data_IF_297450305797
#
_entry.id   IF_297450305797
#
_cell.length_a   1.000
_cell.length_b   1.000
_cell.length_c   1.000
_cell.angle_alpha   90.00
_cell.angle_beta   90.00
_cell.angle_gamma   90.00
#
_symmetry.space_group_name_H-M   'P 1'
#
loop_
_entity.id
_entity.type
_entity.pdbx_description
1 polymer ?
#
# COMPACT_ATOMS: atom_id res chain seq x y z
N UNK A 1 57.05 45.35 -28.19
CA UNK A 1 55.70 44.97 -28.48
C UNK A 1 55.35 43.59 -28.48
N UNK A 2 55.33 43.06 -27.84
CA UNK A 2 54.13 42.74 -26.93
C UNK A 2 52.92 42.03 -27.71
N UNK A 3 52.87 41.07 -27.68
CA UNK A 3 51.13 39.89 -26.79
C UNK A 3 50.49 40.50 -28.35
N UNK A 4 49.62 39.45 -28.82
CA UNK A 4 49.43 38.47 -28.49
C UNK A 4 49.64 36.95 -29.62
N UNK A 5 50.88 36.24 -30.13
CA UNK A 5 50.71 35.08 -30.45
C UNK A 5 49.48 34.00 -29.55
N UNK A 6 48.70 33.56 -29.99
CA UNK A 6 48.00 32.24 -30.50
C UNK A 6 47.86 31.54 -29.22
N UNK A 7 46.64 31.48 -28.11
CA UNK A 7 46.37 30.07 -27.62
C UNK A 7 44.76 30.05 -27.83
N UNK A 8 44.32 29.20 -29.35
CA UNK A 8 43.88 28.37 -29.31
C UNK A 8 41.96 28.71 -28.85
N UNK A 9 41.08 28.64 -29.88
CA UNK A 9 40.45 27.63 -29.97
C UNK A 9 40.13 26.54 -29.00
N UNK A 10 38.79 26.76 -27.83
CA UNK A 10 37.22 25.93 -28.31
C UNK A 10 36.45 25.89 -27.08
N UNK A 11 35.74 26.22 -28.33
CA UNK A 11 34.57 26.06 -27.90
C UNK A 11 34.30 24.43 -27.42
N UNK A 12 34.07 24.16 -25.83
CA UNK A 12 33.46 23.28 -25.54
C UNK A 12 33.11 23.33 -24.44
N UNK A 13 32.07 22.70 -24.37
CA UNK A 13 30.83 21.75 -23.11
C UNK A 13 30.28 22.29 -21.79
N UNK A 14 29.09 23.27 -22.36
CA UNK A 14 28.46 24.01 -21.14
C UNK A 14 27.02 23.11 -21.34
N UNK A 15 26.76 22.64 -22.56
CA UNK A 15 25.41 21.91 -22.71
C UNK A 15 25.23 20.74 -22.02
N UNK A 16 26.25 19.86 -21.61
CA UNK A 16 26.56 18.70 -20.97
C UNK A 16 25.89 18.47 -19.35
N UNK A 17 25.78 19.79 -19.18
CA UNK A 17 25.61 19.83 -17.71
C UNK A 17 24.40 20.24 -17.03
N UNK A 18 23.54 20.87 -18.03
CA UNK A 18 22.57 21.18 -17.53
C UNK A 18 21.48 20.26 -17.43
N UNK A 19 21.44 19.07 -18.83
CA UNK A 19 20.52 18.30 -20.02
C UNK A 19 20.94 17.33 -18.70
N UNK A 20 21.73 16.87 -18.27
CA UNK A 20 22.03 16.19 -16.99
C UNK A 20 21.35 16.26 -15.64
N UNK A 21 21.52 17.36 -16.01
CA UNK A 21 21.16 18.04 -14.22
C UNK A 21 19.51 18.33 -14.17
N UNK A 22 19.48 18.11 -15.07
CA UNK A 22 17.50 18.28 -15.57
C UNK A 22 17.12 16.80 -15.54
N UNK A 23 17.78 15.52 -16.28
CA UNK A 23 17.33 14.83 -16.14
C UNK A 23 17.43 13.90 -15.00
N UNK A 24 19.05 14.35 -13.81
CA UNK A 24 19.31 13.92 -12.85
C UNK A 24 17.91 14.34 -12.22
N UNK A 25 17.52 15.24 -11.58
CA UNK A 25 16.23 16.05 -10.69
C UNK A 25 15.18 15.50 -11.43
N UNK A 26 14.42 14.90 -12.43
CA UNK A 26 13.49 14.44 -13.22
C UNK A 26 13.57 12.58 -12.32
N UNK A 27 14.69 11.93 -12.80
CA UNK A 27 14.55 10.99 -12.28
C UNK A 27 14.64 10.99 -10.66
N UNK A 28 15.42 12.11 -9.78
CA UNK A 28 15.08 12.10 -8.36
C UNK A 28 13.19 12.46 -7.91
N UNK A 29 12.84 13.05 -8.93
CA UNK A 29 11.14 13.51 -8.66
C UNK A 29 10.28 12.71 -9.00
N UNK A 30 10.70 11.69 -9.70
CA UNK A 30 9.83 10.31 -10.00
C UNK A 30 10.46 9.56 -9.09
N UNK A 31 11.58 9.22 -8.37
CA UNK A 31 11.55 7.76 -7.65
C UNK A 31 10.51 8.49 -6.10
N UNK A 32 11.26 10.10 -5.75
CA UNK A 32 10.34 10.43 -4.83
C UNK A 32 8.54 10.25 -4.87
N UNK A 33 7.96 10.83 -5.62
CA UNK A 33 6.63 10.18 -5.81
C UNK A 33 6.33 9.06 -6.26
N UNK A 34 7.04 8.18 -6.93
CA UNK A 34 6.79 6.61 -6.86
C UNK A 34 7.13 6.13 -5.21
N UNK A 35 7.58 6.35 -4.60
CA UNK A 35 7.98 6.31 -3.21
C UNK A 35 6.95 6.93 -2.30
N UNK A 36 6.22 8.13 -2.75
CA UNK A 36 4.90 8.69 -1.88
C UNK A 36 3.54 7.79 -2.47
N UNK A 37 3.63 7.64 -3.43
CA UNK A 37 2.24 6.93 -4.26
C UNK A 37 2.71 5.33 -4.05
N UNK A 38 3.29 4.55 -2.96
CA UNK A 38 3.59 3.47 -2.86
C UNK A 38 3.05 3.64 -1.13
N UNK A 39 2.98 4.63 -0.89
CA UNK A 39 2.42 4.90 0.93
C UNK A 39 1.15 5.43 1.05
N UNK A 40 0.26 5.44 -0.32
CA UNK A 40 -0.81 5.84 -0.13
C UNK A 40 -1.63 4.52 -0.54
N UNK A 41 -1.04 4.01 -1.47
CA UNK A 41 -1.85 2.35 -1.90
C UNK A 41 -1.88 1.45 -1.08
N UNK A 42 -0.98 1.63 0.39
CA UNK A 42 -0.92 1.27 1.53
C UNK A 42 -2.19 1.09 2.12
N UNK A 43 -3.55 0.41 2.30
CA UNK A 43 -4.83 0.63 3.11
C UNK A 43 -4.38 1.22 4.57
N UNK A 44 -5.05 2.58 4.70
CA UNK A 44 -4.90 3.07 6.12
C UNK A 44 -5.39 2.29 7.25
N UNK A 45 -4.49 1.00 7.05
CA UNK A 45 -4.97 0.20 8.91
C UNK A 45 -5.06 1.31 10.01
N UNK A 46 -4.90 2.34 9.77
CA UNK A 46 -5.01 3.13 11.18
C UNK A 46 -6.38 3.31 11.51
N UNK A 47 -7.45 3.14 10.97
CA UNK A 47 -8.72 3.34 10.87
C UNK A 47 -9.45 2.25 11.10
N UNK A 48 -8.42 1.32 11.01
CA UNK A 48 -9.54 -0.63 11.39
C UNK A 48 -9.12 -1.05 12.55
N UNK A 49 -10.29 -1.19 13.32
CA UNK A 49 -10.26 -1.53 14.85
C UNK A 49 -11.40 -3.03 15.27
N UNK A 50 -10.55 -3.64 16.03
CA UNK A 50 -12.06 -4.36 16.34
C UNK A 50 -13.00 -3.91 17.07
N UNK A 51 -14.04 -3.93 16.95
CA UNK A 51 -15.29 -2.97 18.32
C UNK A 51 -14.93 -3.46 19.21
N UNK A 52 -14.69 -4.52 19.56
CA UNK A 52 -14.73 -5.47 21.26
C UNK A 52 -13.41 -5.36 21.97
N UNK A 53 -12.31 -4.71 21.20
CA UNK A 53 -11.02 -4.77 21.96
C UNK A 53 -10.15 -3.72 21.38
N UNK A 54 -10.68 -2.72 20.27
CA UNK A 54 -9.37 -1.72 19.99
C UNK A 54 -8.74 -2.62 18.94
N UNK A 55 -8.47 -3.54 19.16
CA UNK A 55 -6.84 -3.82 18.70
C UNK A 55 -6.86 -3.80 16.83
N UNK A 56 -5.75 -3.45 16.59
CA UNK A 56 -5.47 -3.12 15.28
C UNK A 56 -4.83 -3.94 14.42
N UNK A 57 -5.30 -4.33 13.36
CA UNK A 57 -4.63 -5.45 12.32
C UNK A 57 -3.54 -4.62 11.46
N UNK A 58 -2.13 -5.57 11.46
CA UNK A 58 -1.40 -5.04 10.05
C UNK A 58 -1.92 -5.52 8.72
N UNK A 59 -0.71 -5.08 7.86
CA UNK A 59 -0.53 -5.83 6.45
C UNK A 59 -0.29 -7.42 6.56
N UNK A 60 -0.11 -7.51 8.06
CA UNK A 60 0.73 -9.05 8.05
C UNK A 60 -0.30 -9.99 8.78
N UNK A 61 -1.70 -8.96 9.41
CA UNK A 61 -3.13 -10.03 10.07
C UNK A 61 -3.73 -10.92 9.17
N UNK A 62 -3.43 -11.98 8.96
CA UNK A 62 -4.01 -13.28 7.92
C UNK A 62 -5.61 -14.17 8.47
N UNK A 63 -6.59 -14.01 8.09
CA UNK A 63 -7.55 -15.18 7.96
C UNK A 63 -7.58 -16.12 6.79
N UNK A 64 -8.12 -16.88 6.76
CA UNK A 64 -8.58 -18.04 6.11
C UNK A 64 -9.65 -17.85 5.25
N UNK A 65 -10.26 -18.25 4.42
CA UNK A 65 -11.46 -18.74 3.61
C UNK A 65 -12.06 -20.30 4.43
N UNK A 66 -12.72 -20.65 5.64
CA UNK A 66 -13.08 -21.69 5.97
C UNK A 66 -14.08 -21.72 5.86
N UNK A 67 -14.90 -23.16 5.78
CA UNK A 67 -16.08 -23.66 6.36
C UNK A 67 -16.57 -22.51 7.79
N UNK A 68 -17.66 -22.13 8.04
CA UNK A 68 -18.30 -21.02 8.98
C UNK A 68 -19.82 -21.38 9.33
N UNK A 69 -19.87 -22.23 10.05
CA UNK A 69 -21.13 -22.37 10.83
C UNK A 69 -22.12 -20.89 11.33
N UNK A 70 -21.68 -20.65 12.79
CA UNK A 70 -21.81 -19.55 13.05
C UNK A 70 -20.74 -18.58 13.05
N UNK A 71 -20.69 -16.96 13.00
CA UNK A 71 -22.27 -16.47 12.28
C UNK A 71 -22.18 -16.02 11.15
N UNK A 72 -21.45 -16.59 9.98
CA UNK A 72 -21.58 -16.14 8.81
C UNK A 72 -22.44 -17.30 8.01
N UNK A 73 -22.17 -19.03 8.26
CA UNK A 73 -23.27 -19.70 7.89
C UNK A 73 -22.61 -20.52 6.39
N UNK A 74 -21.22 -20.46 5.54
CA UNK A 74 -20.72 -20.92 5.00
C UNK A 74 -20.03 -21.79 4.61
N UNK A 75 -20.28 -22.64 4.07
CA UNK A 75 -19.97 -24.37 3.95
C UNK A 75 -18.91 -24.38 2.77
N UNK A 76 -18.55 -23.21 1.86
CA UNK A 76 -17.63 -23.35 0.77
C UNK A 76 -16.33 -23.07 0.76
N UNK A 77 -15.58 -23.05 2.03
CA UNK A 77 -14.30 -22.78 1.86
C UNK A 77 -13.31 -22.83 1.33
N UNK A 78 -12.85 -21.69 0.47
CA UNK A 78 -11.57 -22.15 -1.09
C UNK A 78 -10.36 -22.53 -0.02
N UNK A 79 -10.12 -22.13 1.22
CA UNK A 79 -8.80 -21.78 2.10
C UNK A 79 -7.77 -20.90 1.20
N UNK A 80 -8.32 -20.22 0.59
CA UNK A 80 -7.43 -18.82 0.62
C UNK A 80 -6.74 -18.11 1.81
N UNK A 81 -5.96 -17.43 2.12
CA UNK A 81 -5.18 -16.77 3.26
C UNK A 81 -5.10 -15.40 2.44
N UNK A 82 -5.57 -14.60 3.25
CA UNK A 82 -5.38 -13.15 2.94
C UNK A 82 -5.58 -12.26 4.10
N UNK A 83 -5.24 -10.74 3.82
CA UNK A 83 -6.19 -9.99 4.79
C UNK A 83 -7.28 -9.13 4.59
N UNK A 84 -8.25 -9.51 5.10
CA UNK A 84 -9.14 -9.39 5.16
C UNK A 84 -10.04 -7.73 4.46
N UNK A 85 -9.11 -6.65 5.03
CA UNK A 85 -9.08 -5.77 4.85
C UNK A 85 -8.75 -4.99 4.01
N UNK A 86 -8.27 -5.78 3.22
CA UNK A 86 -6.94 -5.66 1.84
C UNK A 86 -8.47 -5.28 0.43
N UNK A 87 -9.61 -6.40 1.00
CA UNK A 87 -10.78 -6.93 -0.07
C UNK A 87 -11.91 -5.77 0.72
N UNK A 88 -11.99 -5.59 1.62
CA UNK A 88 -13.76 -5.45 2.44
C UNK A 88 -14.05 -6.78 2.80
N UNK A 89 -13.56 -7.82 2.95
CA UNK A 89 -14.40 -8.99 3.95
C UNK A 89 -14.57 -10.03 2.48
N UNK A 90 -13.88 -9.32 1.33
CA UNK A 90 -13.98 -10.40 -0.05
C UNK A 90 -13.29 -11.56 -0.11
N UNK A 91 -13.07 -12.32 -0.58
CA UNK A 91 -12.43 -13.58 -0.71
C UNK A 91 -11.82 -13.24 -1.81
N UNK A 92 -9.96 -13.28 -2.55
CA UNK A 92 -9.91 -13.46 -3.53
C UNK A 92 -9.66 -14.64 -4.46
N UNK A 93 -10.04 -16.04 -3.30
CA UNK A 93 -10.36 -17.17 -4.10
C UNK A 93 -11.41 -17.52 -4.88
N UNK A 94 -12.75 -17.39 -3.84
CA UNK A 94 -13.76 -17.90 -4.45
C UNK A 94 -15.02 -16.57 -4.32
N UNK A 95 -14.52 -15.48 -4.35
CA UNK A 95 -15.77 -14.27 -4.36
C UNK A 95 -16.24 -13.84 -3.25
N UNK A 96 -16.32 -14.98 -1.81
CA UNK A 96 -17.41 -14.76 -1.25
C UNK A 96 -17.28 -13.40 -0.50
N UNK A 97 -18.11 -12.78 -0.31
CA UNK A 97 -18.24 -11.56 0.89
C UNK A 97 -18.53 -12.12 2.12
N UNK A 98 -17.73 -11.84 3.14
CA UNK A 98 -17.85 -12.25 4.57
C UNK A 98 -18.16 -11.00 4.96
N UNK A 99 -19.62 -11.11 5.98
CA UNK A 99 -19.97 -10.18 6.78
C UNK A 99 -19.57 -10.43 8.30
N UNK A 100 -18.67 -10.96 8.62
CA UNK A 100 -18.28 -11.40 10.01
C UNK A 100 -16.62 -11.34 9.89
N UNK A 101 -16.23 -10.60 10.77
CA UNK A 101 -14.67 -10.84 11.07
C UNK A 101 -14.48 -11.39 11.78
N UNK A 102 -13.45 -12.63 12.24
CA UNK A 102 -13.09 -12.46 13.86
C UNK A 102 -12.21 -12.15 14.09
N UNK A 103 -11.64 -11.45 15.48
CA UNK A 103 -10.48 -10.62 15.98
C UNK A 103 -9.36 -11.96 16.72
N UNK A 104 -8.22 -11.45 15.79
CA UNK A 104 -6.96 -12.27 15.73
C UNK A 104 -6.76 -11.98 17.08
N UNK A 105 -6.65 -11.10 18.34
CA UNK A 105 -6.34 -10.63 19.67
C UNK A 105 -7.38 -11.05 20.54
N UNK A 106 -8.76 -11.23 20.07
CA UNK A 106 -9.43 -11.45 21.51
C UNK A 106 -10.90 -12.03 20.87
N UNK A 107 -11.16 -13.35 19.72
CA UNK A 107 -11.38 -13.94 19.04
C UNK A 107 -12.91 -13.89 19.02
N UNK A 108 -13.54 -12.71 19.21
CA UNK A 108 -14.51 -12.44 19.06
C UNK A 108 -15.27 -11.66 17.77
N UNK A 109 -15.98 -11.98 17.21
CA UNK A 109 -17.01 -12.08 16.02
C UNK A 109 -17.44 -10.43 15.73
N UNK A 110 -17.57 -9.55 15.02
CA UNK A 110 -17.74 -8.39 14.29
C UNK A 110 -18.26 -8.23 13.33
N UNK A 111 -19.36 -7.23 13.10
CA UNK A 111 -19.43 -7.23 11.64
C UNK A 111 -18.58 -6.32 11.19
N UNK A 112 -17.98 -6.69 9.54
CA UNK A 112 -16.81 -6.40 9.25
C UNK A 112 -17.00 -5.01 8.96
N UNK A 113 -17.84 -4.44 8.63
CA UNK A 113 -18.02 -2.75 8.53
C UNK A 113 -18.08 -2.53 9.83
N UNK A 114 -18.48 -2.78 11.07
CA UNK A 114 -17.89 -2.21 12.42
C UNK A 114 -16.83 -1.66 12.53
N UNK A 115 -15.77 -2.34 11.83
CA UNK A 115 -13.71 -2.68 11.62
C UNK A 115 -13.58 -0.87 11.93
N UNK A 116 -14.42 -0.57 10.60
CA UNK A 116 -13.76 0.52 9.81
C UNK A 116 -14.06 1.70 10.82
N UNK A 117 -13.41 2.77 11.75
CA UNK A 117 -13.63 4.04 12.06
C UNK A 117 -13.87 5.46 11.68
N UNK A 118 -14.71 6.20 11.74
CA UNK A 118 -14.48 7.31 10.80
C UNK A 118 -15.52 7.56 9.81
N UNK A 119 -15.62 6.03 9.44
CA UNK A 119 -16.99 5.98 8.10
C UNK A 119 -17.90 6.21 8.64
N UNK A 120 -19.13 7.40 8.67
CA UNK A 120 -20.28 7.38 9.10
C UNK A 120 -21.70 8.23 7.78
#
# INVERSE_FOLDING_TARGET
MNSARELLQRKRGIGLTIELFALFRKTFQDEKIRTEKLKEDESDYRIIRCPKCAWQPSASSIWYCSDCLEPEYYLEGCGTSWNTFDTHGKCPGCNHIWRWTSCLSCSRWSLHDDWYQGIK
#
